data_IF_162137637747
#
_entry.id   IF_162137637747
#
_cell.length_a   1.000
_cell.length_b   1.000
_cell.length_c   1.000
_cell.angle_alpha   90.00
_cell.angle_beta   90.00
_cell.angle_gamma   90.00
#
_symmetry.space_group_name_H-M   'P 1'
#
loop_
_entity.id
_entity.type
_entity.pdbx_description
1 polymer ?
#
# COMPACT_ATOMS: atom_id res chain seq x y z
N UNK A 1 -12.81 -8.78 7.31
CA UNK A 1 -11.29 -9.48 8.21
C UNK A 1 -10.17 -8.48 8.50
N UNK A 2 -9.82 -7.35 7.65
CA UNK A 2 -8.80 -6.64 7.45
C UNK A 2 -8.72 -4.85 8.22
N UNK A 3 -9.66 -5.05 8.84
CA UNK A 3 -10.09 -4.16 9.68
C UNK A 3 -8.80 -3.42 10.61
N UNK A 4 -8.43 -4.92 11.03
CA UNK A 4 -7.37 -4.56 12.29
C UNK A 4 -5.90 -4.30 11.44
N UNK A 5 -5.31 -4.71 10.33
CA UNK A 5 -4.29 -4.36 9.93
C UNK A 5 -4.42 -3.28 8.97
N UNK A 6 -5.29 -2.97 8.38
CA UNK A 6 -6.22 -1.45 8.15
C UNK A 6 -5.82 -0.68 9.27
N UNK A 7 -6.34 -0.49 10.51
CA UNK A 7 -6.18 0.18 11.45
C UNK A 7 -4.69 0.39 11.87
N UNK A 8 -3.48 -0.79 11.85
CA UNK A 8 -2.14 -0.58 12.00
C UNK A 8 -1.95 0.50 11.10
N UNK A 9 -2.07 0.13 9.80
CA UNK A 9 -1.35 0.91 8.45
C UNK A 9 -1.91 2.50 8.88
N UNK A 10 -3.05 2.59 9.28
CA UNK A 10 -4.14 4.15 9.81
C UNK A 10 -3.14 5.03 10.64
N UNK A 11 -2.41 3.61 11.93
CA UNK A 11 -1.87 3.98 12.97
C UNK A 11 -0.38 4.84 12.27
N UNK A 12 0.28 3.76 11.36
CA UNK A 12 1.79 4.03 10.89
C UNK A 12 1.40 5.31 10.34
N UNK A 13 0.59 5.51 9.17
CA UNK A 13 0.11 6.50 8.73
C UNK A 13 0.35 7.65 9.23
N UNK A 14 -0.26 7.72 10.77
CA UNK A 14 -0.39 8.80 11.46
C UNK A 14 0.60 9.38 12.13
N UNK A 15 1.29 8.43 12.86
CA UNK A 15 2.29 8.76 13.81
C UNK A 15 3.98 8.36 13.09
N UNK A 16 3.84 7.49 12.17
CA UNK A 16 5.20 7.47 11.16
C UNK A 16 5.59 8.34 9.65
N UNK A 17 4.31 8.23 9.80
CA UNK A 17 4.33 8.85 8.03
C UNK A 17 4.65 10.35 7.84
N UNK A 18 4.72 12.04 8.91
CA UNK A 18 4.57 12.89 9.13
C UNK A 18 6.33 12.92 9.50
N UNK A 19 6.79 12.09 9.58
CA UNK A 19 8.17 11.77 10.05
C UNK A 19 9.04 12.32 9.37
N UNK A 20 8.55 11.25 8.16
CA UNK A 20 9.19 11.01 6.63
C UNK A 20 8.85 12.31 5.65
N UNK A 21 9.74 12.34 4.69
CA UNK A 21 9.73 12.92 3.49
C UNK A 21 8.62 11.89 2.94
N UNK A 22 7.74 12.78 1.73
CA UNK A 22 7.41 11.75 0.85
C UNK A 22 7.81 10.98 -0.26
N UNK A 23 8.59 9.70 0.11
CA UNK A 23 9.34 8.78 -0.46
C UNK A 23 8.47 7.82 -1.83
N UNK A 24 7.11 7.71 -2.18
CA UNK A 24 6.72 6.80 -2.07
C UNK A 24 6.39 7.46 -3.88
N UNK A 25 7.26 6.92 -5.19
CA UNK A 25 6.55 7.31 -6.07
C UNK A 25 6.10 6.77 -6.99
N UNK A 26 4.80 5.95 -6.94
CA UNK A 26 3.86 5.80 -7.58
C UNK A 26 2.50 6.23 -6.65
N UNK A 27 1.32 6.51 -7.79
CA UNK A 27 0.25 6.93 -6.82
C UNK A 27 -0.73 5.93 -7.44
N UNK A 28 -1.81 6.00 -6.45
CA UNK A 28 -1.65 5.89 -5.09
C UNK A 28 -0.86 5.38 -4.12
N UNK A 29 0.20 5.83 -3.00
CA UNK A 29 0.95 5.77 -2.87
C UNK A 29 0.41 4.31 -2.01
N UNK A 30 2.05 4.06 -1.39
CA UNK A 30 2.45 2.27 -1.07
C UNK A 30 1.85 2.33 -0.13
N UNK A 31 0.98 2.93 0.99
CA UNK A 31 0.15 2.67 2.35
C UNK A 31 -1.00 2.73 1.90
N UNK A 32 -1.52 3.93 0.53
CA UNK A 32 -3.42 3.76 0.44
C UNK A 32 -3.13 2.55 -0.40
N UNK A 33 -2.69 2.40 -1.49
CA UNK A 33 -2.62 1.10 -1.75
C UNK A 33 -2.42 -0.01 -1.45
N UNK A 34 -2.10 -0.18 0.00
CA UNK A 34 -1.99 -1.46 1.18
C UNK A 34 -3.23 -1.63 1.63
N UNK A 35 -4.04 -0.56 1.88
CA UNK A 35 -5.60 -0.28 2.23
C UNK A 35 -6.27 -0.86 1.51
N UNK A 36 -6.51 -0.06 0.57
CA UNK A 36 -7.03 -0.62 -1.06
C UNK A 36 -7.23 -1.98 -1.49
N UNK A 37 -5.67 -2.62 -1.58
CA UNK A 37 -5.40 -4.12 -1.77
C UNK A 37 -5.99 -4.72 -0.44
N UNK A 38 -6.04 -4.44 1.09
CA UNK A 38 -6.44 -5.62 1.68
C UNK A 38 -8.12 -5.70 1.52
N UNK A 39 -8.68 -3.85 1.63
CA UNK A 39 -10.19 -4.15 1.06
C UNK A 39 -10.47 -4.52 -0.09
N UNK A 40 -9.89 -4.61 -1.27
CA UNK A 40 -10.54 -5.20 -2.82
C UNK A 40 -10.09 -6.87 -2.34
N UNK A 41 -9.23 -6.99 -1.59
CA UNK A 41 -8.85 -8.71 -1.93
C UNK A 41 -8.10 -9.05 -1.06
N UNK A 42 -8.85 -8.96 0.26
CA UNK A 42 -8.51 -9.25 1.70
C UNK A 42 -7.28 -9.26 2.39
N UNK A 43 -6.72 -10.09 3.37
CA UNK A 43 -5.81 -10.22 3.80
C UNK A 43 -4.81 -10.72 3.02
N UNK A 44 -4.67 -11.91 3.09
CA UNK A 44 -3.77 -12.62 2.49
C UNK A 44 -2.91 -12.06 0.79
N UNK A 45 -4.18 -11.69 -0.15
CA UNK A 45 -3.86 -11.37 -1.72
C UNK A 45 -3.72 -9.66 -1.29
N UNK A 46 -4.01 -8.88 -0.28
CA UNK A 46 -3.49 -7.42 0.09
C UNK A 46 -2.29 -7.07 0.61
N UNK A 47 -2.13 -8.41 1.17
CA UNK A 47 -0.30 -8.18 1.79
C UNK A 47 0.49 -8.83 1.11
N UNK A 48 -0.13 -9.48 -0.34
CA UNK A 48 1.41 -10.14 -1.10
C UNK A 48 1.42 -8.89 -1.91
N UNK A 49 0.01 -7.86 -2.98
CA UNK A 49 0.14 -7.35 -3.34
C UNK A 49 0.56 -6.15 -2.78
N UNK A 50 0.30 -5.64 -2.02
CA UNK A 50 1.47 -4.35 -0.67
C UNK A 50 2.70 -4.80 -0.71
N UNK A 51 3.44 -5.81 -0.05
CA UNK A 51 4.53 -6.13 -0.08
C UNK A 51 5.17 -5.64 -1.21
N UNK A 52 4.45 -6.60 -2.63
CA UNK A 52 5.29 -6.81 -3.63
C UNK A 52 5.23 -5.40 -4.37
N UNK A 53 4.25 -4.20 -4.10
CA UNK A 53 4.78 -2.81 -4.65
C UNK A 53 5.79 -2.29 -3.72
N UNK A 54 5.81 -2.22 -1.95
CA UNK A 54 6.58 -2.26 -1.02
C UNK A 54 8.16 -2.51 -2.06
N UNK A 55 8.47 -3.55 -2.03
CA UNK A 55 9.74 -4.22 -2.88
C UNK A 55 10.25 -3.28 -4.38
N UNK A 56 9.24 -3.49 -4.70
CA UNK A 56 9.57 -2.43 -6.21
C UNK A 56 9.84 -1.19 -6.06
N UNK A 57 9.63 -0.67 -4.92
CA UNK A 57 9.13 1.18 -4.65
C UNK A 57 10.79 0.84 -3.85
N UNK A 58 11.84 0.81 -5.29
CA UNK A 58 13.79 1.63 -4.56
C UNK A 58 14.02 2.43 -5.68
N UNK A 59 14.99 3.02 -4.96
CA UNK A 59 15.47 4.26 -6.25
C UNK A 59 15.49 4.39 -7.81
N UNK A 60 15.81 2.84 -8.21
CA UNK A 60 15.97 2.73 -9.57
C UNK A 60 14.24 2.53 -9.78
N UNK A 61 13.37 2.19 -9.77
CA UNK A 61 11.99 2.15 -10.12
C UNK A 61 11.45 3.93 -10.66
N UNK A 62 11.27 3.55 -12.02
CA UNK A 62 10.61 4.99 -12.40
C UNK A 62 9.55 5.53 -11.63
N UNK A 63 8.52 4.79 -11.07
CA UNK A 63 7.53 5.15 -10.01
C UNK A 63 6.02 5.22 -11.40
N UNK A 64 5.09 6.09 -10.73
CA UNK A 64 3.54 6.14 -11.48
C UNK A 64 2.62 5.81 -11.33
N UNK A 65 1.03 5.66 -12.10
CA UNK A 65 0.25 5.45 -11.80
C UNK A 65 0.16 3.91 -11.43
N UNK A 66 -0.09 3.44 -10.61
CA UNK A 66 -0.57 1.84 -10.43
C UNK A 66 -1.94 1.43 -9.57
N UNK A 67 -2.53 1.74 -10.10
CA UNK A 67 -3.97 1.27 -9.21
C UNK A 67 -4.12 -0.32 -8.79
N UNK A 68 -4.97 -0.49 -7.33
CA UNK A 68 -4.97 -1.74 -7.24
C UNK A 68 -5.44 -2.54 -8.46
N UNK A 69 -5.63 -3.89 -8.85
CA UNK A 69 -6.35 -4.40 -9.83
C UNK A 69 -7.77 -4.57 -9.23
N UNK A 70 -8.65 -5.00 -9.79
CA UNK A 70 -9.81 -4.96 -9.71
C UNK A 70 -9.59 -6.72 -9.18
N UNK A 71 -10.90 -6.59 -8.00
CA UNK A 71 -11.15 -8.23 -7.71
C UNK A 71 -11.62 -9.03 -8.81
N UNK A 72 -11.31 -10.06 -9.63
CA UNK A 72 -12.00 -11.06 -10.49
C UNK A 72 -12.80 -11.25 -9.80
N UNK A 73 -13.89 -11.66 -10.22
CA UNK A 73 -15.24 -12.39 -9.16
C UNK A 73 -15.08 -13.52 -9.78
#
# INVERSE_FOLDING_TARGET
MSRVLVAIIHVYQRFVSPLFPPRCKYYPTCSEYAVEALRVHGVWRGLLLAGWRLLRCNPLSDGGLDPVPPKRA
#
